data_IF_247702035947
#
_entry.id   IF_247702035947
#
_cell.length_a   1.000
_cell.length_b   1.000
_cell.length_c   1.000
_cell.angle_alpha   90.00
_cell.angle_beta   90.00
_cell.angle_gamma   90.00
#
_symmetry.space_group_name_H-M   'P 1'
#
loop_
_entity.id
_entity.type
_entity.pdbx_description
1 polymer ?
#
# COMPACT_ATOMS: atom_id res chain seq x y z
N UNK A 1 26.80 5.76 -0.13
CA UNK A 1 25.41 7.21 0.23
C UNK A 1 24.36 6.90 -0.93
N UNK A 2 24.55 6.91 -1.67
CA UNK A 2 22.99 7.33 -2.52
C UNK A 2 21.76 6.13 -2.31
N UNK A 3 22.27 5.11 -2.63
CA UNK A 3 21.07 3.95 -2.64
C UNK A 3 21.01 4.12 -1.10
N UNK A 4 21.35 4.57 -0.11
CA UNK A 4 21.15 4.19 1.71
C UNK A 4 20.09 5.33 1.49
N UNK A 5 20.34 6.94 1.54
CA UNK A 5 19.77 8.27 1.56
C UNK A 5 18.19 7.98 0.98
N UNK A 6 18.08 6.83 -0.55
CA UNK A 6 16.79 6.20 -1.09
C UNK A 6 16.10 5.76 0.16
N UNK A 7 16.67 4.56 0.62
CA UNK A 7 16.41 3.68 1.05
C UNK A 7 15.71 4.19 2.69
N UNK A 8 16.84 5.47 3.40
CA UNK A 8 15.65 6.34 4.19
C UNK A 8 14.83 7.29 4.03
N UNK A 9 15.00 7.97 2.95
CA UNK A 9 13.75 8.71 2.20
C UNK A 9 12.69 8.41 2.27
N UNK A 10 12.61 7.10 0.95
CA UNK A 10 11.34 5.82 0.86
C UNK A 10 10.76 5.28 2.43
N UNK A 11 11.72 4.84 3.46
CA UNK A 11 10.80 4.38 4.39
C UNK A 11 10.06 5.50 5.50
N UNK A 12 10.84 6.21 5.71
CA UNK A 12 11.08 7.45 6.43
C UNK A 12 9.34 8.22 5.70
N UNK A 13 8.94 8.21 4.60
CA UNK A 13 8.03 8.73 3.96
C UNK A 13 6.92 7.61 4.09
N UNK A 14 7.29 6.46 3.87
CA UNK A 14 6.16 5.39 4.25
C UNK A 14 5.49 5.77 5.35
N UNK A 15 6.14 5.44 6.18
CA UNK A 15 5.72 5.45 7.73
C UNK A 15 5.75 6.90 8.19
N UNK A 16 5.68 8.26 7.97
CA UNK A 16 4.69 9.50 7.97
C UNK A 16 3.63 8.93 7.07
N UNK A 17 3.24 8.70 6.70
CA UNK A 17 2.28 8.24 5.10
C UNK A 17 1.10 7.15 6.26
N UNK A 18 1.54 6.03 6.52
CA UNK A 18 0.80 5.25 7.72
C UNK A 18 0.39 6.15 9.15
N UNK A 19 1.04 7.08 9.24
CA UNK A 19 0.53 7.97 10.29
C UNK A 19 -0.38 9.08 9.63
N UNK A 20 -0.63 9.61 8.38
CA UNK A 20 -1.60 10.33 7.87
C UNK A 20 -3.05 10.07 8.29
N UNK A 21 -3.54 8.75 8.98
CA UNK A 21 -4.71 8.36 8.88
C UNK A 21 -5.41 9.16 9.75
N UNK A 22 -6.80 9.27 10.12
CA UNK A 22 -8.21 10.05 10.08
C UNK A 22 -7.92 10.11 11.62
N UNK A 23 -6.88 9.72 12.75
CA UNK A 23 -6.98 10.05 14.50
C UNK A 23 -6.14 11.47 14.51
N UNK A 24 -6.98 11.86 15.62
CA UNK A 24 -6.91 13.15 15.94
C UNK A 24 -6.61 13.06 17.73
N UNK A 25 -7.11 11.66 17.84
CA UNK A 25 -7.44 11.88 19.41
C UNK A 25 -6.19 12.02 20.48
N UNK A 26 -4.75 12.61 19.99
CA UNK A 26 -3.23 12.51 20.98
C UNK A 26 -2.84 13.81 19.91
N UNK A 27 -1.55 14.66 21.43
CA UNK A 27 -0.54 15.72 20.18
C UNK A 27 0.12 14.92 19.12
N UNK A 28 0.40 13.59 19.67
CA UNK A 28 0.88 12.49 18.92
C UNK A 28 0.14 12.59 17.08
N UNK A 29 -1.06 12.28 17.33
CA UNK A 29 -1.58 12.31 16.06
C UNK A 29 -1.92 13.59 15.02
N UNK A 30 -1.85 14.45 16.48
CA UNK A 30 -1.99 15.96 15.89
C UNK A 30 -0.63 16.43 14.84
N UNK A 31 0.45 16.20 15.17
CA UNK A 31 1.35 16.41 15.08
C UNK A 31 1.89 16.08 13.30
N UNK A 32 1.29 14.82 12.96
CA UNK A 32 1.23 14.68 11.26
C UNK A 32 -0.15 15.56 10.40
N UNK A 33 -1.14 16.20 11.26
CA UNK A 33 -1.80 16.75 10.88
C UNK A 33 -1.40 18.27 9.99
N UNK A 34 -0.46 18.64 10.67
CA UNK A 34 0.66 19.94 10.12
C UNK A 34 1.31 19.64 8.99
N UNK A 35 1.03 20.14 7.83
CA UNK A 35 1.68 20.03 6.68
C UNK A 35 3.20 20.22 7.17
N UNK A 36 3.53 21.40 7.83
CA UNK A 36 5.33 21.98 8.01
C UNK A 36 5.81 20.05 8.30
N UNK A 37 5.11 18.97 8.71
CA UNK A 37 5.74 18.19 9.72
C UNK A 37 5.41 16.94 8.59
N UNK A 38 5.38 16.89 7.04
CA UNK A 38 5.18 16.53 5.98
C UNK A 38 6.54 16.57 4.92
N UNK A 39 7.00 15.31 5.24
CA UNK A 39 8.06 15.56 3.96
C UNK A 39 7.49 16.12 2.59
N UNK A 40 8.65 16.93 1.90
CA UNK A 40 8.22 17.33 0.50
C UNK A 40 8.46 16.06 -0.31
N UNK A 41 9.14 15.04 -0.19
CA UNK A 41 8.94 14.10 -0.83
C UNK A 41 7.69 13.15 -0.90
N UNK A 42 6.92 13.76 0.35
CA UNK A 42 5.87 12.66 0.73
C UNK A 42 4.53 13.63 0.30
N UNK A 43 4.63 15.01 0.39
CA UNK A 43 3.47 16.03 -0.10
C UNK A 43 3.71 15.87 -1.17
N UNK A 44 4.20 15.97 -2.31
CA UNK A 44 4.30 15.55 -3.65
C UNK A 44 3.59 14.26 -4.60
N UNK A 45 3.83 13.28 -3.33
CA UNK A 45 3.02 12.02 -3.62
C UNK A 45 1.59 11.88 -3.32
N UNK A 46 1.25 12.82 -2.29
CA UNK A 46 -0.29 12.57 -1.50
C UNK A 46 -0.81 13.43 -2.79
N UNK A 47 -0.18 14.75 -3.31
CA UNK A 47 -0.76 15.91 -3.91
C UNK A 47 -1.37 15.34 -5.41
N UNK A 48 -0.01 14.44 -5.80
CA UNK A 48 -0.41 13.42 -7.24
C UNK A 48 -1.49 12.63 -6.90
N UNK A 49 -1.30 11.91 -6.01
CA UNK A 49 -2.28 10.53 -5.73
C UNK A 49 -4.14 11.03 -5.06
N UNK A 50 -4.10 12.13 -4.50
CA UNK A 50 -5.45 12.90 -4.69
C UNK A 50 -5.98 12.88 -5.63
N UNK A 51 -5.68 13.16 -6.57
CA UNK A 51 -5.62 13.43 -8.71
C UNK A 51 -5.96 12.40 -9.45
N UNK A 52 -5.51 11.17 -8.87
CA UNK A 52 -4.82 10.37 -9.65
C UNK A 52 -4.42 8.65 -8.75
N UNK A 53 -4.90 7.88 -9.74
CA UNK A 53 -4.41 6.46 -8.68
C UNK A 53 -3.03 6.69 -8.12
N UNK A 54 -2.62 5.86 -7.18
CA UNK A 54 -1.09 5.55 -6.85
C UNK A 54 -0.51 5.05 -8.20
N UNK A 55 0.79 5.75 -8.62
CA UNK A 55 1.67 5.10 -9.90
C UNK A 55 2.64 6.20 -10.13
N UNK A 56 3.50 5.43 -11.13
CA UNK A 56 4.39 5.80 -11.61
C UNK A 56 6.15 5.90 -10.48
N UNK A 57 5.88 6.46 -9.01
CA UNK A 57 6.96 6.80 -8.24
C UNK A 57 7.24 5.32 -7.08
N UNK A 58 6.66 4.53 -7.17
CA UNK A 58 6.66 3.16 -6.47
C UNK A 58 6.19 2.32 -7.76
N UNK A 59 7.16 1.36 -7.82
CA UNK A 59 7.52 0.29 -8.53
C UNK A 59 6.73 -1.06 -7.69
N UNK A 60 6.92 -2.24 -8.00
CA UNK A 60 7.23 -3.29 -7.50
C UNK A 60 8.28 -2.58 -6.34
N UNK A 61 8.89 -4.03 -5.36
CA UNK A 61 9.83 -3.10 -4.41
C UNK A 61 10.86 -3.76 -4.65
N UNK A 62 12.26 -2.63 -4.09
CA UNK A 62 13.69 -3.00 -4.82
C UNK A 62 13.77 -3.17 -3.22
N UNK A 63 15.56 -3.25 -3.34
CA UNK A 63 16.42 -3.05 -2.19
C UNK A 63 16.46 -2.12 -1.13
N UNK A 64 16.22 -0.77 -1.97
CA UNK A 64 16.38 0.61 -1.55
C UNK A 64 15.05 0.92 -1.21
N UNK A 65 14.24 0.29 -2.10
CA UNK A 65 12.61 0.93 -2.09
C UNK A 65 11.45 -0.32 -1.27
N UNK A 66 11.28 -0.26 -0.43
CA UNK A 66 11.19 -2.10 -0.08
C UNK A 66 8.96 -1.81 -0.09
N UNK A 67 8.76 -0.69 0.56
CA UNK A 67 7.50 -0.52 0.27
C UNK A 67 6.89 0.03 -1.07
N UNK A 68 6.60 -1.61 -2.01
CA UNK A 68 6.12 -1.20 -3.80
C UNK A 68 4.86 -0.20 -3.73
N UNK A 69 4.49 -0.12 -4.41
CA UNK A 69 3.02 0.25 -4.55
C UNK A 69 1.52 -0.06 -3.83
N UNK A 70 1.73 -1.56 -4.21
CA UNK A 70 0.24 -2.17 -3.18
C UNK A 70 0.78 -1.82 -1.52
N UNK A 71 1.82 -1.72 -1.29
CA UNK A 71 1.84 -1.16 0.26
C UNK A 71 1.02 0.61 0.63
N UNK A 72 1.67 1.24 -0.86
CA UNK A 72 0.65 2.79 -0.46
C UNK A 72 -0.59 2.65 -1.02
N UNK A 73 -1.05 1.61 -1.61
CA UNK A 73 -2.26 1.91 -2.13
C UNK A 73 -3.34 1.25 -0.97
N UNK A 74 -2.34 0.70 -0.04
CA UNK A 74 -3.40 -0.46 1.18
C UNK A 74 -3.62 0.59 2.10
N UNK A 75 -2.48 1.33 2.30
CA UNK A 75 -2.71 2.32 3.40
C UNK A 75 -3.31 3.58 3.19
N UNK A 76 -3.39 4.25 1.82
CA UNK A 76 -3.93 5.02 1.41
C UNK A 76 -5.38 4.69 1.12
N UNK A 77 -6.02 3.92 0.81
CA UNK A 77 -6.93 3.36 0.77
C UNK A 77 -7.60 3.52 2.16
N UNK A 78 -7.03 2.45 2.97
CA UNK A 78 -7.85 2.82 4.20
C UNK A 78 -7.53 4.12 4.91
N UNK A 79 -6.61 5.24 5.03
CA UNK A 79 -6.47 6.39 5.79
C UNK A 79 -7.05 7.86 5.01
N UNK A 80 -8.10 7.68 3.53
CA UNK A 80 -8.40 8.03 3.00
C UNK A 80 -7.77 9.09 1.71
N UNK A 81 -6.73 8.53 1.84
CA UNK A 81 -5.80 9.70 1.09
C UNK A 81 -5.96 9.13 -0.21
N UNK A 82 -5.99 7.82 -0.97
CA UNK A 82 -5.74 7.46 -2.19
C UNK A 82 -7.42 7.26 -2.24
N UNK A 83 -8.39 7.74 -2.79
CA UNK A 83 -9.25 7.77 -3.13
C UNK A 83 -9.52 6.50 -4.65
N UNK A 84 -10.44 5.66 -4.06
CA UNK A 84 -11.20 4.72 -4.56
C UNK A 84 -11.83 5.17 -6.28
N UNK A 85 -12.39 6.70 -6.00
CA UNK A 85 -13.15 7.28 -7.44
C UNK A 85 -11.85 7.69 -8.38
N UNK A 86 -10.65 7.68 -8.06
CA UNK A 86 -9.46 8.17 -8.99
C UNK A 86 -9.15 6.70 -9.98
N UNK A 87 -9.48 5.55 -9.05
CA UNK A 87 -9.23 4.19 -9.77
C UNK A 87 -10.61 4.28 -10.64
N UNK A 88 -11.46 4.25 -10.89
CA UNK A 88 -12.63 4.14 -11.19
C UNK A 88 -12.98 4.59 -12.42
N UNK A 89 -12.84 6.35 -12.38
CA UNK A 89 -12.49 7.63 -12.87
C UNK A 89 -11.34 7.19 -14.58
N UNK A 90 -10.17 6.55 -14.10
CA UNK A 90 -9.16 6.53 -14.89
C UNK A 90 -9.97 5.14 -15.75
N UNK A 91 -10.52 3.95 -15.07
CA UNK A 91 -11.00 2.88 -15.45
C UNK A 91 -11.81 3.41 -17.01
N UNK A 92 -13.04 3.97 -16.65
CA UNK A 92 -13.67 4.75 -17.31
C UNK A 92 -13.28 5.52 -18.83
N UNK A 93 -12.41 6.23 -17.98
CA UNK A 93 -11.63 6.54 -19.28
C UNK A 93 -11.04 6.16 -20.44
N UNK A 94 -10.32 5.17 -20.20
CA UNK A 94 -9.36 3.94 -20.71
C UNK A 94 -10.50 2.99 -21.15
N UNK A 95 -11.38 3.10 -21.17
CA UNK A 95 -13.01 1.78 -21.22
C UNK A 95 -11.98 0.31 -21.30
N UNK A 96 -11.49 0.48 -19.64
CA UNK A 96 -10.60 -0.86 -18.65
C UNK A 96 -11.70 -1.31 -17.95
N UNK A 97 -12.96 -1.03 -17.78
CA UNK A 97 -13.58 -1.39 -16.87
C UNK A 97 -14.15 -3.04 -16.80
N UNK A 98 -14.14 -3.62 -17.82
CA UNK A 98 -14.63 -4.80 -18.35
C UNK A 98 -12.96 -5.84 -17.43
N UNK A 99 -11.87 -5.30 -17.81
CA UNK A 99 -10.75 -5.85 -17.56
C UNK A 99 -10.66 -5.97 -16.02
N UNK A 100 -10.83 -4.66 -15.60
CA UNK A 100 -10.60 -4.40 -14.19
C UNK A 100 -11.68 -5.23 -13.14
N UNK A 101 -12.94 -5.51 -13.85
CA UNK A 101 -13.61 -6.51 -13.26
C UNK A 101 -13.10 -7.43 -13.63
N UNK A 102 -12.64 -7.84 -14.41
CA UNK A 102 -12.20 -9.69 -14.62
C UNK A 102 -11.23 -9.81 -13.86
N UNK A 103 -9.86 -8.44 -13.43
CA UNK A 103 -8.87 -9.23 -12.52
C UNK A 103 -8.88 -8.88 -10.97
N UNK A 104 -9.97 -8.09 -10.86
CA UNK A 104 -11.03 -8.31 -9.38
C UNK A 104 -11.77 -9.64 -9.38
N UNK A 105 -12.23 -10.26 -10.11
CA UNK A 105 -12.82 -11.84 -10.31
C UNK A 105 -11.67 -13.17 -9.58
N UNK A 106 -10.37 -12.66 -10.47
CA UNK A 106 -9.48 -14.02 -10.41
C UNK A 106 -9.08 -13.51 -9.01
N UNK A 107 -8.72 -12.54 -8.37
CA UNK A 107 -8.45 -12.09 -7.53
C UNK A 107 -9.17 -12.91 -5.92
N UNK A 108 -10.17 -12.92 -6.51
CA UNK A 108 -11.61 -13.23 -5.58
C UNK A 108 -11.31 -14.31 -5.63
N UNK A 109 -11.85 -15.67 -6.16
CA UNK A 109 -11.55 -16.71 -6.55
C UNK A 109 -10.40 -17.23 -6.55
N UNK A 110 -9.08 -17.07 -6.40
CA UNK A 110 -7.81 -17.17 -5.77
C UNK A 110 -7.67 -17.47 -4.31
N UNK A 111 -8.38 -15.65 -3.86
CA UNK A 111 -8.22 -15.86 -2.67
C UNK A 111 -9.02 -16.80 -1.89
N UNK A 112 -10.06 -17.23 -2.14
CA UNK A 112 -11.44 -18.05 -1.58
C UNK A 112 -10.87 -19.84 -1.74
N UNK A 113 -10.15 -20.02 -2.69
CA UNK A 113 -9.80 -21.41 -2.83
C UNK A 113 -8.47 -21.80 -2.32
N UNK A 114 -7.67 -20.30 -2.19
CA UNK A 114 -6.15 -20.64 -0.98
C UNK A 114 -6.71 -20.66 0.13
N UNK A 115 -8.22 -19.95 0.61
CA UNK A 115 -8.49 -20.22 1.81
C UNK A 115 -9.15 -21.23 2.46
N UNK A 116 -9.60 -22.11 1.33
CA UNK A 116 -9.87 -23.79 1.61
C UNK A 116 -9.51 -24.87 1.32
N UNK A 117 -8.31 -24.08 0.95
CA UNK A 117 -7.36 -25.45 0.68
C UNK A 117 -6.06 -24.81 1.98
N UNK A 118 -6.09 -24.25 2.00
CA UNK A 118 -4.76 -23.69 3.12
C UNK A 118 -4.67 -23.96 4.60
N UNK A 119 -3.76 -25.07 4.68
CA UNK A 119 -3.55 -25.62 6.25
C UNK A 119 -3.27 -24.21 7.01
N UNK A 120 -3.30 -24.43 8.41
CA UNK A 120 -3.45 -23.52 9.71
C UNK A 120 -1.94 -23.17 9.48
N UNK A 121 -1.34 -21.96 9.82
CA UNK A 121 -0.09 -21.67 10.23
C UNK A 121 0.65 -23.00 11.29
N UNK A 122 -0.18 -23.13 12.19
CA UNK A 122 0.08 -24.08 13.23
C UNK A 122 0.33 -25.53 12.17
N UNK A 123 -0.44 -26.13 11.70
CA UNK A 123 -0.39 -27.26 10.80
C UNK A 123 0.86 -26.90 9.82
N UNK A 124 1.19 -26.07 9.88
CA UNK A 124 2.60 -25.91 8.77
C UNK A 124 3.38 -26.24 9.51
N UNK A 125 3.67 -25.51 10.54
CA UNK A 125 4.73 -25.95 11.72
C UNK A 125 5.55 -26.92 12.26
N UNK A 126 3.86 -27.68 12.50
CA UNK A 126 3.59 -28.68 13.09
C UNK A 126 4.43 -30.20 12.16
N UNK A 127 3.94 -29.54 10.67
CA UNK A 127 4.63 -30.41 9.43
C UNK A 127 6.31 -29.86 9.50
N UNK A 128 6.75 -29.06 9.43
CA UNK A 128 8.11 -28.67 9.32
C UNK A 128 8.83 -28.96 10.69
N UNK A 129 8.36 -29.12 12.06
CA UNK A 129 9.18 -29.45 12.84
C UNK A 129 8.96 -30.75 13.41
N UNK A 130 8.16 -31.80 13.00
CA UNK A 130 8.10 -32.91 12.91
C UNK A 130 8.73 -33.69 11.48
N UNK A 131 8.95 -32.86 10.85
CA UNK A 131 10.03 -33.53 9.50
C UNK A 131 11.57 -33.47 9.58
N UNK A 132 11.93 -32.51 10.56
CA UNK A 132 13.61 -32.25 10.98
C UNK A 132 13.92 -32.99 12.36
N UNK A 133 12.96 -33.51 13.08
CA UNK A 133 12.82 -34.41 14.11
C UNK A 133 12.23 -35.29 14.16
#
# INVERSE_FOLDING_TARGET
NKEVNIAYEHTRDYICYCHLQRRTDSEYWKYFKDDNNIPDSLREKIWAWAHRPPRGYEKLSSSSKPFGIGSWATIGKRSGLAGGHNAQRDLHNFKLEKTGKLIHSICNEVKNEVAEDAITHKELLDFVYNRYY
#
